data_IF_269159510377
#
_entry.id   IF_269159510377
#
_cell.length_a   1.000
_cell.length_b   1.000
_cell.length_c   1.000
_cell.angle_alpha   90.00
_cell.angle_beta   90.00
_cell.angle_gamma   90.00
#
_symmetry.space_group_name_H-M   'P 1'
#
loop_
_entity.id
_entity.type
_entity.pdbx_description
1 polymer ?
#
# COMPACT_ATOMS: atom_id res chain seq x y z
N UNK A 1 34.81 -30.96 53.60
CA UNK A 1 35.50 -30.70 52.50
C UNK A 1 35.25 -29.31 52.36
N UNK A 2 36.49 -28.47 52.12
CA UNK A 2 36.57 -27.59 51.13
C UNK A 2 35.80 -27.21 49.90
N UNK A 3 34.61 -26.57 49.73
CA UNK A 3 33.72 -26.23 48.35
C UNK A 3 34.69 -26.16 47.73
N UNK A 4 35.42 -24.86 47.85
CA UNK A 4 36.71 -24.36 47.07
C UNK A 4 38.05 -24.55 47.13
N UNK A 5 39.01 -25.04 46.22
CA UNK A 5 40.17 -24.99 46.17
C UNK A 5 40.83 -23.73 46.30
N UNK A 6 42.60 -23.46 47.07
CA UNK A 6 43.43 -22.39 46.97
C UNK A 6 43.41 -21.79 45.58
N UNK A 7 43.12 -23.07 44.38
CA UNK A 7 42.94 -22.36 42.77
C UNK A 7 41.78 -22.18 42.39
N UNK A 8 40.90 -21.96 42.92
CA UNK A 8 39.40 -21.62 42.71
C UNK A 8 38.27 -22.80 42.04
N UNK A 9 38.35 -23.89 42.49
CA UNK A 9 37.90 -25.08 41.83
C UNK A 9 36.97 -25.39 42.82
N UNK A 10 35.62 -25.36 42.01
CA UNK A 10 34.87 -26.36 42.49
C UNK A 10 35.16 -27.98 42.44
N UNK A 11 34.99 -28.30 44.05
CA UNK A 11 35.28 -29.58 43.92
C UNK A 11 36.83 -30.17 43.46
N UNK A 12 37.70 -29.68 43.04
CA UNK A 12 38.55 -29.70 42.23
C UNK A 12 39.08 -30.09 40.83
N UNK A 13 37.47 -30.19 40.31
CA UNK A 13 37.70 -30.58 39.62
C UNK A 13 37.17 -29.42 38.04
N UNK A 14 36.13 -28.25 38.44
CA UNK A 14 35.85 -27.24 37.43
C UNK A 14 36.14 -26.26 38.15
N UNK A 15 36.65 -25.37 37.17
CA UNK A 15 37.17 -24.00 37.40
C UNK A 15 35.68 -23.01 37.68
N UNK A 16 35.55 -22.13 38.66
CA UNK A 16 34.71 -21.21 39.08
C UNK A 16 34.23 -20.22 37.90
N UNK A 17 35.76 -20.35 37.14
CA UNK A 17 35.42 -18.98 35.95
C UNK A 17 34.90 -19.73 34.78
N UNK A 18 35.09 -21.13 34.56
CA UNK A 18 34.22 -22.03 33.51
C UNK A 18 32.84 -22.34 33.56
N UNK A 19 32.39 -22.39 34.90
CA UNK A 19 31.22 -22.92 35.76
C UNK A 19 30.74 -21.05 35.65
N UNK A 20 31.13 -20.47 35.93
CA UNK A 20 30.35 -19.02 35.34
C UNK A 20 30.36 -18.63 33.75
N UNK A 21 30.94 -18.49 33.32
CA UNK A 21 30.93 -18.77 31.48
C UNK A 21 29.94 -19.68 31.18
N UNK A 22 29.70 -20.99 31.78
CA UNK A 22 28.53 -21.96 30.97
C UNK A 22 27.36 -21.39 31.62
N UNK A 23 27.24 -20.79 32.71
CA UNK A 23 26.04 -20.16 33.15
C UNK A 23 25.52 -19.08 32.48
N UNK A 24 26.39 -18.14 31.91
CA UNK A 24 26.12 -16.91 31.17
C UNK A 24 25.35 -18.17 29.79
N UNK A 25 26.22 -18.43 29.24
CA UNK A 25 26.06 -19.03 27.82
C UNK A 25 24.65 -20.02 28.40
N UNK A 26 24.17 -20.49 29.00
CA UNK A 26 23.19 -21.24 29.29
C UNK A 26 22.03 -20.12 29.44
N UNK A 27 21.72 -19.26 30.49
CA UNK A 27 21.10 -17.94 30.76
C UNK A 27 20.77 -17.25 29.39
N UNK A 28 21.77 -17.04 28.37
CA UNK A 28 21.55 -16.15 27.21
C UNK A 28 20.60 -17.19 25.94
N UNK A 29 20.73 -18.70 25.99
CA UNK A 29 20.44 -19.78 25.10
C UNK A 29 18.47 -19.58 25.73
N UNK A 30 18.61 -19.84 26.90
CA UNK A 30 17.18 -19.68 27.82
C UNK A 30 16.86 -18.10 27.29
N UNK A 31 17.29 -17.24 27.10
CA UNK A 31 16.58 -16.06 26.88
C UNK A 31 16.67 -15.90 25.15
N UNK A 32 16.90 -16.24 24.54
CA UNK A 32 16.62 -16.32 22.98
C UNK A 32 15.12 -17.23 22.73
N UNK A 33 14.95 -18.32 23.28
CA UNK A 33 14.44 -19.31 23.14
C UNK A 33 12.87 -19.12 23.66
N UNK A 34 13.21 -18.43 25.23
CA UNK A 34 12.11 -18.61 26.00
C UNK A 34 11.68 -16.39 25.81
N UNK A 35 11.96 -15.78 25.40
CA UNK A 35 12.29 -14.21 25.28
C UNK A 35 12.68 -13.86 23.75
N UNK A 36 11.93 -14.62 22.65
CA UNK A 36 12.40 -14.10 21.62
C UNK A 36 11.95 -12.68 21.14
N UNK A 37 13.20 -11.58 21.32
CA UNK A 37 12.84 -10.34 21.15
C UNK A 37 11.49 -10.03 20.47
N UNK A 38 10.97 -8.76 20.53
CA UNK A 38 9.98 -8.29 19.41
C UNK A 38 10.41 -7.78 18.25
N UNK A 39 11.95 -7.96 17.75
CA UNK A 39 12.29 -8.21 16.36
C UNK A 39 12.18 -9.01 15.58
N UNK A 40 11.60 -10.06 15.58
CA UNK A 40 11.18 -11.39 15.14
C UNK A 40 10.71 -11.08 13.71
N UNK A 41 11.34 -11.11 13.04
CA UNK A 41 10.84 -11.25 11.36
C UNK A 41 9.38 -10.83 10.89
N UNK A 42 8.46 -9.56 10.19
CA UNK A 42 7.50 -9.24 9.98
C UNK A 42 7.05 -10.26 9.16
N UNK A 43 7.85 -11.62 8.54
CA UNK A 43 7.77 -12.28 7.33
C UNK A 43 6.55 -13.15 7.55
N UNK A 44 5.75 -13.16 8.47
CA UNK A 44 5.05 -14.31 8.58
C UNK A 44 3.66 -13.69 8.42
N UNK A 45 2.62 -14.26 7.05
CA UNK A 45 1.20 -14.63 7.69
C UNK A 45 0.29 -13.36 7.37
N UNK A 46 0.70 -12.43 6.50
CA UNK A 46 -0.23 -11.55 5.76
C UNK A 46 -0.69 -12.39 4.60
N UNK A 47 -2.27 -13.17 4.45
CA UNK A 47 -2.88 -13.67 3.46
C UNK A 47 -3.25 -12.95 2.78
N UNK A 48 -2.60 -12.20 1.68
CA UNK A 48 -3.37 -11.08 0.59
C UNK A 48 -4.54 -11.72 0.46
N UNK A 49 -5.60 -10.98 0.28
CA UNK A 49 -6.82 -10.62 -0.18
C UNK A 49 -7.02 -10.01 -1.31
N UNK A 50 -7.36 -10.09 -2.47
CA UNK A 50 -7.92 -8.96 -3.69
C UNK A 50 -8.64 -8.01 -2.97
N UNK A 51 -8.79 -7.19 -3.70
CA UNK A 51 -9.07 -5.71 -3.35
C UNK A 51 -9.46 -4.93 -4.00
N UNK A 52 -10.35 -3.93 -4.34
CA UNK A 52 -10.31 -2.84 -5.14
C UNK A 52 -10.09 -1.25 -4.87
N UNK A 53 -9.60 -0.66 -5.48
CA UNK A 53 -9.70 0.48 -5.06
C UNK A 53 -9.73 2.15 -5.92
N UNK A 54 -10.92 2.30 -5.71
CA UNK A 54 -11.52 3.53 -6.80
C UNK A 54 -10.52 4.95 -6.76
N UNK A 55 -10.04 5.26 -7.97
CA UNK A 55 -9.41 6.59 -7.78
C UNK A 55 -10.16 7.35 -8.43
N UNK A 56 -9.95 8.74 -8.47
CA UNK A 56 -9.97 9.99 -9.05
C UNK A 56 -9.21 10.52 -9.90
N UNK A 57 -9.41 11.06 -10.95
CA UNK A 57 -8.15 11.53 -11.59
C UNK A 57 -9.15 13.00 -12.07
N UNK A 58 -8.40 14.41 -11.70
CA UNK A 58 -9.37 15.85 -11.69
C UNK A 58 -7.70 16.10 -12.72
N UNK A 59 -8.62 17.04 -13.63
CA UNK A 59 -8.18 18.15 -14.40
C UNK A 59 -7.14 17.71 -15.20
N UNK A 60 -7.26 16.21 -15.72
CA UNK A 60 -5.69 15.43 -16.37
C UNK A 60 -5.96 16.10 -17.85
N UNK A 61 -4.79 16.66 -18.34
CA UNK A 61 -4.64 17.87 -19.77
C UNK A 61 -4.50 16.84 -20.54
N UNK A 62 -5.67 16.36 -21.68
CA UNK A 62 -5.35 15.48 -22.73
C UNK A 62 -5.96 16.04 -24.03
N UNK A 63 -5.13 15.94 -24.66
CA UNK A 63 -6.01 16.17 -26.25
C UNK A 63 -6.70 15.50 -27.13
N UNK A 64 -6.46 13.52 -26.62
CA UNK A 64 -8.07 12.80 -27.26
C UNK A 64 -7.78 11.73 -25.95
N UNK A 65 -8.81 12.16 -25.08
CA UNK A 65 -9.26 11.43 -24.14
C UNK A 65 -9.51 10.01 -24.36
N UNK A 66 -9.88 9.77 -25.26
CA UNK A 66 -10.52 8.47 -25.89
C UNK A 66 -9.34 7.69 -25.98
N UNK A 67 -8.44 7.91 -26.51
CA UNK A 67 -7.46 7.10 -26.43
C UNK A 67 -6.40 6.50 -25.22
N UNK A 68 -6.55 7.59 -24.33
CA UNK A 68 -5.68 7.09 -23.02
C UNK A 68 -6.88 5.61 -22.32
N UNK A 69 -8.19 6.41 -22.47
CA UNK A 69 -8.85 5.47 -21.97
C UNK A 69 -9.27 4.02 -22.52
N UNK A 70 -8.90 4.10 -23.95
CA UNK A 70 -9.09 3.15 -25.09
C UNK A 70 -7.78 1.72 -24.14
N UNK A 71 -6.64 2.88 -24.44
CA UNK A 71 -5.34 2.13 -24.11
C UNK A 71 -5.39 1.62 -22.70
N UNK A 72 -5.56 2.36 -21.78
CA UNK A 72 -6.21 1.39 -20.41
C UNK A 72 -7.15 0.28 -20.20
N UNK A 73 -8.61 0.10 -21.20
CA UNK A 73 -8.99 -0.69 -21.24
C UNK A 73 -8.98 -1.87 -22.17
N UNK A 74 -7.70 -1.76 -23.24
CA UNK A 74 -7.13 -2.91 -23.67
C UNK A 74 -5.89 -3.51 -23.01
N UNK A 75 -5.23 -2.71 -22.13
CA UNK A 75 -4.21 -3.27 -21.71
C UNK A 75 -4.56 -3.95 -20.51
N UNK A 76 -5.35 -3.33 -20.00
CA UNK A 76 -5.88 -3.97 -18.53
C UNK A 76 -5.41 -3.84 -17.19
N UNK A 77 -3.99 -3.16 -17.46
CA UNK A 77 -2.95 -3.10 -16.90
C UNK A 77 -2.01 -1.84 -16.56
N UNK A 78 -1.85 -1.00 -15.49
CA UNK A 78 -1.43 0.30 -15.28
C UNK A 78 -0.01 -0.06 -13.98
N UNK A 79 1.16 0.76 -14.17
CA UNK A 79 1.75 0.81 -13.17
C UNK A 79 1.09 2.06 -11.86
N UNK A 80 1.42 1.60 -11.00
CA UNK A 80 1.15 2.81 -9.72
C UNK A 80 2.44 2.43 -8.79
N UNK A 81 2.85 4.23 -8.71
CA UNK A 81 3.68 4.53 -7.39
C UNK A 81 2.47 5.19 -6.44
N UNK A 82 2.61 4.64 -5.64
CA UNK A 82 2.27 5.14 -3.88
C UNK A 82 3.21 5.91 -3.50
N UNK A 83 2.99 7.41 -2.76
CA UNK A 83 3.87 7.91 -2.38
C UNK A 83 5.21 7.97 -2.45
N UNK A 84 5.48 8.28 -4.02
CA UNK A 84 6.98 8.31 -4.53
C UNK A 84 7.47 6.30 -4.10
N UNK A 85 7.03 5.53 -3.73
CA UNK A 85 7.40 4.23 -3.72
C UNK A 85 6.57 3.20 -5.12
N UNK A 86 7.28 2.83 -6.04
CA UNK A 86 6.57 1.93 -6.81
C UNK A 86 5.97 1.00 -6.17
N UNK A 87 5.05 0.42 -6.46
CA UNK A 87 4.38 -0.67 -6.14
C UNK A 87 4.75 -2.08 -7.39
N UNK A 88 4.15 -1.46 -8.38
CA UNK A 88 4.37 -2.25 -9.87
C UNK A 88 3.09 -2.20 -10.23
N UNK A 89 2.88 -3.18 -11.22
CA UNK A 89 1.90 -3.55 -11.85
C UNK A 89 0.34 -4.12 -11.12
N UNK A 90 -0.70 -3.21 -11.39
CA UNK A 90 -2.48 -3.26 -10.76
C UNK A 90 -3.14 -3.48 -11.74
N UNK A 91 -4.27 -4.30 -11.70
CA UNK A 91 -5.27 -4.61 -12.94
C UNK A 91 -6.34 -3.48 -12.96
N UNK A 92 -6.81 -2.95 -14.54
CA UNK A 92 -7.83 -1.98 -14.33
C UNK A 92 -8.77 -2.60 -14.49
N UNK A 93 -9.49 -2.53 -13.72
CA UNK A 93 -11.23 -3.24 -13.94
C UNK A 93 -12.14 -2.53 -14.84
N UNK A 94 -12.13 -1.14 -14.46
CA UNK A 94 -12.72 0.19 -15.16
C UNK A 94 -11.76 1.51 -15.64
N UNK A 95 -12.71 2.20 -16.56
CA UNK A 95 -12.35 3.63 -16.26
C UNK A 95 -13.43 4.30 -17.49
N UNK A 96 -13.63 5.44 -16.43
CA UNK A 96 -14.98 6.40 -17.00
C UNK A 96 -14.45 7.29 -16.75
N UNK A 97 -15.10 8.93 -17.75
CA UNK A 97 -14.82 10.18 -18.26
C UNK A 97 -16.10 10.37 -17.31
N UNK A 98 -15.76 11.27 -16.31
CA UNK A 98 -16.79 12.18 -15.38
C UNK A 98 -16.92 13.84 -16.41
N UNK A 99 -17.36 13.86 -17.06
CA UNK A 99 -17.90 15.19 -18.28
C UNK A 99 -18.20 15.74 -17.07
N UNK A 100 -18.39 17.17 -17.46
CA UNK A 100 -18.38 18.25 -16.39
C UNK A 100 -19.76 18.67 -16.92
N UNK A 101 -20.86 19.43 -16.25
CA UNK A 101 -22.15 19.96 -16.32
C UNK A 101 -22.03 21.27 -15.98
N UNK A 102 -23.15 22.09 -16.50
CA UNK A 102 -23.19 23.07 -16.01
C UNK A 102 -24.78 23.48 -15.56
N UNK A 103 -24.53 24.26 -14.98
CA UNK A 103 -26.14 24.89 -14.42
C UNK A 103 -26.74 26.14 -14.75
N UNK A 104 -28.12 25.72 -15.54
CA UNK A 104 -28.28 26.59 -16.69
C UNK A 104 -29.40 26.76 -15.78
N UNK A 105 -29.70 28.32 -15.45
CA UNK A 105 -30.83 28.73 -14.86
C UNK A 105 -32.08 28.74 -16.11
N UNK A 106 -33.16 28.32 -15.47
CA UNK A 106 -34.20 28.53 -16.17
C UNK A 106 -35.22 30.03 -16.12
N UNK A 107 -36.13 30.10 -17.33
CA UNK A 107 -37.06 31.11 -17.06
C UNK A 107 -38.14 31.24 -15.83
N UNK A 108 -38.40 30.44 -15.25
CA UNK A 108 -39.30 29.77 -14.28
C UNK A 108 -38.76 29.42 -12.79
N UNK A 109 -37.52 29.94 -12.55
CA UNK A 109 -36.20 30.40 -11.85
C UNK A 109 -35.64 28.58 -11.16
N UNK A 110 -35.98 27.81 -12.07
CA UNK A 110 -35.20 26.32 -11.27
C UNK A 110 -33.94 26.32 -12.18
N UNK A 111 -33.14 25.57 -12.11
CA UNK A 111 -31.90 25.34 -12.20
C UNK A 111 -32.12 23.64 -12.79
N UNK A 112 -30.93 23.67 -14.19
CA UNK A 112 -31.09 22.63 -14.97
C UNK A 112 -29.53 22.10 -14.94
N UNK A 113 -29.29 21.23 -14.54
CA UNK A 113 -27.63 20.40 -15.50
C UNK A 113 -28.06 19.64 -16.20
N UNK A 114 -26.85 20.36 -17.36
CA UNK A 114 -26.57 20.03 -18.56
C UNK A 114 -25.34 19.65 -19.13
N UNK A 115 -25.14 19.06 -19.91
CA UNK A 115 -23.45 18.61 -20.38
C UNK A 115 -22.81 20.36 -20.58
N UNK A 116 -21.71 20.07 -20.36
CA UNK A 116 -20.80 21.51 -20.88
C UNK A 116 -20.76 21.78 -22.52
N UNK A 117 -21.49 22.70 -22.85
CA UNK A 117 -21.34 22.85 -24.39
C UNK A 117 -19.95 23.25 -24.96
N UNK A 118 -18.88 23.17 -24.86
CA UNK A 118 -17.55 23.77 -24.83
C UNK A 118 -17.03 22.62 -25.72
N UNK A 119 -16.67 23.00 -26.83
CA UNK A 119 -15.97 21.87 -28.11
C UNK A 119 -14.90 21.49 -27.78
N UNK A 120 -13.79 22.02 -26.87
CA UNK A 120 -12.77 21.17 -26.16
C UNK A 120 -12.66 21.80 -24.90
N UNK A 121 -12.68 20.78 -24.59
CA UNK A 121 -12.16 20.52 -23.15
C UNK A 121 -11.16 19.33 -22.39
N UNK A 122 -9.78 19.96 -22.52
CA UNK A 122 -8.24 19.26 -22.37
C UNK A 122 -8.80 19.17 -20.88
N UNK A 123 -9.18 19.30 -20.02
CA UNK A 123 -8.70 19.19 -18.10
C UNK A 123 -10.06 18.05 -18.14
N UNK A 124 -9.42 16.92 -18.46
CA UNK A 124 -10.81 15.89 -18.04
C UNK A 124 -10.59 15.17 -16.64
N UNK A 125 -11.69 14.77 -16.28
CA UNK A 125 -11.82 13.90 -15.17
C UNK A 125 -12.33 12.98 -15.46
N UNK A 126 -11.75 11.44 -14.23
CA UNK A 126 -11.86 10.19 -14.70
C UNK A 126 -12.35 9.37 -13.58
N UNK A 127 -12.77 8.88 -13.03
CA UNK A 127 -12.67 7.65 -12.33
C UNK A 127 -12.28 5.96 -12.37
N UNK A 128 -11.60 5.48 -12.61
CA UNK A 128 -10.70 4.19 -12.27
C UNK A 128 -11.08 3.45 -11.18
N UNK A 129 -11.06 2.00 -11.52
CA UNK A 129 -10.99 1.29 -10.70
C UNK A 129 -9.87 0.37 -10.75
N UNK A 130 -9.23 0.57 -9.73
CA UNK A 130 -8.16 -0.89 -9.62
C UNK A 130 -8.56 -2.03 -9.15
N UNK A 131 -8.09 -3.15 -9.73
CA UNK A 131 -7.78 -4.45 -8.92
C UNK A 131 -6.24 -4.83 -8.66
N UNK A 132 -5.88 -5.22 -7.58
CA UNK A 132 -4.99 -5.36 -6.53
C UNK A 132 -5.18 -6.69 -5.72
N UNK A 133 -3.34 -7.21 -5.03
CA UNK A 133 -3.74 -8.07 -3.70
C UNK A 133 -3.50 -7.22 -2.71
N UNK A 134 -3.50 -6.74 -1.68
CA UNK A 134 -3.46 -6.21 -0.50
C UNK A 134 -3.15 -7.29 0.77
N UNK A 135 -2.16 -6.82 2.06
CA UNK A 135 -2.60 -7.43 3.28
C UNK A 135 -3.51 -6.38 3.62
N UNK A 136 -4.52 -7.38 4.90
CA UNK A 136 -5.87 -6.37 5.73
C UNK A 136 -4.43 -6.28 7.21
N UNK A 137 -4.60 -4.89 7.76
CA UNK A 137 -3.92 -4.92 8.75
C UNK A 137 -5.39 -4.68 9.52
N UNK A 138 -4.80 -4.41 11.07
CA UNK A 138 -5.96 -3.74 11.60
C UNK A 138 -5.73 -2.48 11.07
N UNK A 139 -4.65 -1.11 11.10
CA UNK A 139 -5.24 -0.38 10.76
C UNK A 139 -5.32 0.01 9.18
N UNK A 140 -5.86 -0.55 8.55
CA UNK A 140 -6.38 -0.61 7.02
C UNK A 140 -5.60 -1.53 6.21
N UNK A 141 -6.14 -1.36 4.82
CA UNK A 141 -5.52 -1.90 3.60
C UNK A 141 -3.87 -1.23 3.42
N UNK A 142 -3.28 -2.72 3.27
CA UNK A 142 -1.66 -2.46 2.49
C UNK A 142 -1.29 -3.04 1.47
N UNK A 143 -1.24 -2.25 0.31
CA UNK A 143 -0.52 -2.47 -1.11
C UNK A 143 0.78 -2.37 -1.09
N UNK A 144 1.92 -3.63 -1.10
CA UNK A 144 2.82 -3.61 -0.88
C UNK A 144 3.54 -3.23 0.60
N UNK A 145 3.98 -2.09 0.39
CA UNK A 145 4.84 -1.14 2.04
C UNK A 145 4.10 -0.14 2.10
N UNK A 146 2.88 -0.06 1.21
CA UNK A 146 2.06 1.45 1.15
C UNK A 146 0.65 0.94 2.38
N UNK A 147 -0.07 1.64 3.23
CA UNK A 147 -1.25 1.63 3.80
C UNK A 147 -1.93 2.61 2.61
N UNK A 148 -2.90 1.66 1.80
CA UNK A 148 -3.88 2.40 1.61
C UNK A 148 -5.22 2.98 1.55
N UNK A 149 -5.39 4.35 2.11
CA UNK A 149 -7.16 4.86 2.66
C UNK A 149 -6.95 5.84 1.38
N UNK A 150 -8.54 5.81 1.68
CA UNK A 150 -9.26 7.37 0.97
C UNK A 150 -8.38 8.17 1.35
N UNK A 151 -8.45 9.66 0.40
CA UNK A 151 -7.64 10.49 -0.28
C UNK A 151 -5.88 10.27 -0.13
N UNK A 152 -5.67 8.82 -0.21
CA UNK A 152 -4.25 8.33 -0.41
C UNK A 152 -3.90 9.20 -1.99
N UNK A 153 -2.75 10.07 -2.32
CA UNK A 153 -2.27 10.08 -3.46
C UNK A 153 -1.50 9.25 -3.88
N UNK A 154 -2.01 8.43 -5.30
CA UNK A 154 -1.31 7.48 -6.05
C UNK A 154 -0.72 8.35 -7.55
N UNK A 155 -0.14 7.81 -8.06
CA UNK A 155 0.31 8.06 -9.39
C UNK A 155 0.23 7.03 -10.65
N UNK A 156 -0.39 7.20 -11.76
CA UNK A 156 -0.20 5.74 -12.45
C UNK A 156 0.81 6.37 -13.66
N UNK A 157 1.21 5.10 -14.15
CA UNK A 157 2.64 5.48 -14.76
C UNK A 157 2.43 4.19 -15.87
N UNK A 158 2.78 4.42 -17.29
CA UNK A 158 2.48 3.96 -18.68
C UNK A 158 3.15 4.27 -19.22
N UNK A 159 3.53 3.75 -20.66
CA UNK A 159 4.22 4.05 -21.33
C UNK A 159 4.19 5.73 -21.70
N UNK A 160 2.97 5.81 -22.19
CA UNK A 160 2.86 7.24 -23.20
C UNK A 160 2.18 8.13 -22.06
N UNK A 161 2.35 7.88 -20.80
CA UNK A 161 1.43 8.61 -19.70
C UNK A 161 1.68 8.57 -18.29
N UNK A 162 1.97 9.59 -17.48
CA UNK A 162 2.04 10.16 -16.29
C UNK A 162 1.44 10.75 -15.56
N UNK A 163 0.24 10.34 -14.35
CA UNK A 163 -0.84 11.37 -14.11
C UNK A 163 -0.74 11.15 -12.37
N UNK A 164 -1.49 12.46 -11.78
CA UNK A 164 -1.49 11.64 -10.45
C UNK A 164 -2.71 11.61 -10.11
N UNK A 165 -3.41 10.85 -9.21
CA UNK A 165 -4.69 10.90 -9.12
C UNK A 165 -4.98 10.36 -7.42
N UNK A 166 -6.17 10.54 -6.83
CA UNK A 166 -6.00 10.12 -5.49
C UNK A 166 -7.31 8.90 -5.16
N UNK A 167 -7.35 8.35 -4.13
CA UNK A 167 -7.91 7.03 -3.92
C UNK A 167 -9.74 7.72 -3.02
N UNK A 168 -10.47 7.33 -3.39
CA UNK A 168 -11.60 7.65 -2.86
C UNK A 168 -12.49 6.42 -2.54
N UNK A 169 -12.25 5.06 -2.81
CA UNK A 169 -12.74 4.26 -1.63
C UNK A 169 -12.27 2.92 -2.44
N UNK A 170 -11.81 2.14 -1.19
CA UNK A 170 -11.05 1.06 -0.68
C UNK A 170 -12.18 0.00 -0.87
N UNK A 171 -12.66 -0.95 -1.34
CA UNK A 171 -13.23 -2.73 -0.82
C UNK A 171 -12.10 -3.53 -1.06
N UNK A 172 -13.09 -4.52 0.05
CA UNK A 172 -11.72 -5.80 0.15
C UNK A 172 -12.91 -6.96 -0.35
N UNK A 173 -12.60 -7.59 -1.41
CA UNK A 173 -13.47 -9.17 -1.80
C UNK A 173 -13.44 -10.19 -0.98
#
# INVERSE_FOLDING_TARGET
MAILDSKGRLFGKVSIIDFGAALVILLVVVGIFFFPGDSGSVAQLNSTKPVEVDIIVRGLSLLEPDVLVNQLEETKKTNIVIRKQPYGQVDVKSVKILRRSVLVPQPDGSIKELPDPRPSFYGINMLLTLGGKATITKDGVVLGNSKIKIGTPVELEGRDYNFNASVINVRVE
#
